data_IF_104329254216
#
_entry.id   IF_104329254216
#
_cell.length_a   1.000
_cell.length_b   1.000
_cell.length_c   1.000
_cell.angle_alpha   90.00
_cell.angle_beta   90.00
_cell.angle_gamma   90.00
#
_symmetry.space_group_name_H-M   'P 1'
#
loop_
_entity.id
_entity.type
_entity.pdbx_description
1 polymer ?
#
# COMPACT_ATOMS: atom_id res chain seq x y z
N UNK A 1 9.09 -12.18 8.09
CA UNK A 1 8.25 -10.85 8.28
C UNK A 1 7.36 -11.07 7.75
N UNK A 2 6.39 -10.74 8.05
CA UNK A 2 5.14 -10.49 6.94
C UNK A 2 4.74 -9.19 6.83
N UNK A 3 4.87 -8.18 5.95
CA UNK A 3 3.89 -6.57 5.81
C UNK A 3 2.93 -7.02 5.25
N UNK A 4 2.04 -6.62 5.90
CA UNK A 4 0.52 -6.51 5.30
C UNK A 4 -0.36 -5.26 5.00
N UNK A 5 1.00 -4.59 4.28
CA UNK A 5 0.16 -3.34 3.90
C UNK A 5 -1.55 -2.87 3.24
N UNK A 6 -2.14 -2.01 3.02
CA UNK A 6 -3.55 -1.79 2.40
C UNK A 6 -3.19 -0.90 1.63
N UNK A 7 -3.49 -0.23 0.76
CA UNK A 7 -2.89 0.53 -0.14
C UNK A 7 -1.62 0.99 -0.10
N UNK A 8 -0.77 1.04 -0.97
CA UNK A 8 0.18 1.43 -1.03
C UNK A 8 0.62 2.43 -1.99
N UNK A 9 0.95 4.03 -1.79
CA UNK A 9 1.10 5.07 -2.50
C UNK A 9 2.21 5.56 -2.70
N UNK A 10 2.65 6.01 -3.96
CA UNK A 10 3.82 7.22 -4.04
C UNK A 10 4.45 6.94 -5.14
N UNK A 11 5.99 7.70 -5.68
CA UNK A 11 6.76 7.34 -6.70
C UNK A 11 7.46 6.38 -6.60
N UNK A 12 7.36 4.93 -7.54
CA UNK A 12 8.90 4.37 -7.62
C UNK A 12 9.60 4.39 -8.94
N UNK A 13 10.76 5.37 -8.84
CA UNK A 13 11.90 5.32 -9.75
C UNK A 13 12.38 3.98 -10.06
N UNK A 14 12.09 2.96 -11.73
CA UNK A 14 12.59 1.83 -11.84
C UNK A 14 13.34 2.42 -13.25
N UNK A 15 14.64 2.67 -12.96
CA UNK A 15 15.90 2.60 -13.87
C UNK A 15 15.84 4.23 -13.75
N UNK A 16 15.88 5.20 -15.74
CA UNK A 16 15.25 6.56 -15.38
C UNK A 16 14.07 6.97 -15.69
N UNK A 17 12.85 5.87 -15.07
CA UNK A 17 11.60 6.56 -15.00
C UNK A 17 11.06 6.93 -13.65
N UNK A 18 10.57 7.95 -13.56
CA UNK A 18 9.84 7.97 -12.71
C UNK A 18 8.57 7.83 -12.52
N UNK A 19 8.06 6.38 -12.06
CA UNK A 19 6.74 5.50 -12.20
C UNK A 19 5.77 5.98 -11.00
N UNK A 20 5.20 6.79 -11.18
CA UNK A 20 3.93 7.25 -10.11
C UNK A 20 3.06 5.87 -9.97
N UNK A 21 3.44 5.17 -8.91
CA UNK A 21 2.76 3.84 -8.54
C UNK A 21 0.82 4.74 -8.20
N UNK A 22 0.59 5.58 -8.17
CA UNK A 22 -0.57 6.12 -8.09
C UNK A 22 -0.96 5.99 -9.89
N UNK A 23 -0.85 5.30 -10.61
CA UNK A 23 -1.09 5.95 -12.43
C UNK A 23 -0.96 4.59 -13.08
N UNK A 24 -0.68 3.56 -12.63
CA UNK A 24 -0.92 2.27 -12.91
C UNK A 24 -2.31 1.59 -12.79
N UNK A 25 -3.16 2.74 -13.47
CA UNK A 25 -4.56 3.19 -13.03
C UNK A 25 -5.67 3.07 -14.57
N UNK A 26 -5.22 3.79 -15.45
CA UNK A 26 -6.04 3.94 -16.62
C UNK A 26 -6.64 2.94 -17.24
N UNK A 27 -5.92 1.99 -17.48
CA UNK A 27 -6.71 0.42 -18.03
C UNK A 27 -7.39 -0.20 -17.07
N UNK A 28 -7.58 0.19 -15.60
CA UNK A 28 -8.35 -0.17 -14.56
C UNK A 28 -9.45 0.49 -14.50
N UNK A 29 -9.13 2.34 -14.51
CA UNK A 29 -10.26 2.98 -14.42
C UNK A 29 -11.27 2.72 -15.33
N UNK A 30 -11.27 2.26 -16.56
CA UNK A 30 -12.13 2.19 -17.55
C UNK A 30 -12.80 0.55 -17.62
N UNK A 31 -12.36 -0.62 -16.94
CA UNK A 31 -12.71 -1.58 -16.07
C UNK A 31 -13.80 -1.29 -15.27
N UNK A 32 -13.04 -0.55 -14.31
CA UNK A 32 -14.21 0.06 -13.14
C UNK A 32 -15.17 1.34 -13.36
N UNK A 33 -15.39 1.80 -14.29
CA UNK A 33 -15.91 2.83 -14.88
C UNK A 33 -16.96 1.85 -15.76
N UNK A 34 -16.77 0.59 -16.56
CA UNK A 34 -17.75 0.23 -16.94
C UNK A 34 -18.53 -1.38 -16.05
N UNK A 35 -18.11 -0.87 -15.26
CA UNK A 35 -18.33 -1.81 -13.62
C UNK A 35 -19.08 -1.26 -12.67
N UNK A 36 -19.07 0.09 -12.50
CA UNK A 36 -19.67 1.13 -11.70
C UNK A 36 -21.31 1.12 -12.28
N UNK A 37 -21.83 1.37 -13.48
CA UNK A 37 -23.15 1.37 -13.58
C UNK A 37 -23.53 0.11 -13.42
N UNK A 38 -23.30 -0.85 -12.76
CA UNK A 38 -23.71 -2.17 -12.25
C UNK A 38 -23.75 -2.46 -10.66
N UNK A 39 -22.93 -1.35 -9.68
CA UNK A 39 -22.68 -1.29 -8.36
C UNK A 39 -23.17 0.21 -7.76
N UNK A 40 -24.61 0.14 -8.15
CA UNK A 40 -25.04 0.93 -6.55
C UNK A 40 -25.31 0.75 -5.29
N UNK A 41 -25.14 -0.35 -4.89
CA UNK A 41 -25.04 -1.04 -3.29
C UNK A 41 -23.45 -0.99 -2.82
N UNK A 42 -22.75 0.15 -2.45
CA UNK A 42 -21.51 0.18 -2.29
C UNK A 42 -21.07 -0.35 -0.67
N UNK A 43 -22.47 -0.61 0.18
CA UNK A 43 -22.03 -1.48 1.46
C UNK A 43 -21.44 -3.38 0.91
N UNK A 44 -21.77 -3.46 -0.17
CA UNK A 44 -21.42 -4.84 -0.14
C UNK A 44 -20.72 -5.48 -1.09
N UNK A 45 -20.05 -4.12 -1.61
CA UNK A 45 -18.32 -4.23 -2.38
C UNK A 45 -17.70 -5.57 -1.50
N UNK A 46 -17.05 -6.24 -2.05
CA UNK A 46 -15.87 -7.08 -1.37
C UNK A 46 -14.99 -6.49 -1.83
N UNK A 47 -14.00 -5.96 -1.41
CA UNK A 47 -12.64 -4.63 -1.26
C UNK A 47 -13.27 -3.66 -0.52
N UNK A 48 -14.17 -3.69 -0.06
CA UNK A 48 -14.52 -2.04 0.98
C UNK A 48 -13.20 -2.12 2.05
N UNK A 49 -12.61 -3.25 2.67
CA UNK A 49 -11.64 -3.49 4.01
C UNK A 49 -10.25 -2.53 3.08
N UNK A 50 -9.71 -3.31 1.48
CA UNK A 50 -8.93 -2.33 1.05
C UNK A 50 -9.00 -0.87 0.49
N UNK A 51 -10.21 -0.18 0.32
CA UNK A 51 -10.58 1.02 0.05
C UNK A 51 -10.59 1.59 1.15
N UNK A 52 -11.03 1.35 2.24
CA UNK A 52 -11.20 1.81 3.66
C UNK A 52 -9.68 2.26 4.61
N UNK A 53 -9.16 1.04 4.46
CA UNK A 53 -7.68 0.96 5.19
C UNK A 53 -6.65 1.98 4.68
N UNK A 54 -6.14 2.47 5.90
CA UNK A 54 -5.23 3.87 5.47
C UNK A 54 -4.73 3.88 4.65
N UNK A 55 -4.17 4.60 3.37
CA UNK A 55 -3.14 4.63 2.50
C UNK A 55 -1.36 4.46 3.28
N UNK A 56 -0.74 3.59 2.63
CA UNK A 56 0.65 3.56 3.34
C UNK A 56 1.77 3.97 2.13
N UNK A 57 2.55 4.84 2.94
CA UNK A 57 3.82 5.18 1.79
C UNK A 57 4.65 4.29 1.46
N UNK A 58 5.33 4.26 -0.08
CA UNK A 58 6.00 3.15 -0.32
C UNK A 58 7.12 3.62 0.23
N UNK A 59 7.76 4.41 0.94
CA UNK A 59 8.73 4.72 1.57
C UNK A 59 8.58 4.25 2.87
N UNK A 60 7.62 4.54 3.94
CA UNK A 60 7.03 3.70 5.16
C UNK A 60 6.72 2.48 4.53
N UNK A 61 6.97 1.61 3.98
CA UNK A 61 7.08 0.23 3.63
C UNK A 61 8.23 -0.37 3.49
N UNK A 62 8.92 1.25 2.23
CA UNK A 62 10.54 -0.03 2.41
C UNK A 62 11.61 0.35 3.90
N UNK A 63 11.06 1.43 4.80
CA UNK A 63 12.05 1.25 5.65
C UNK A 63 11.45 0.49 6.55
N UNK A 64 10.44 0.33 6.71
CA UNK A 64 9.70 -1.26 7.68
C UNK A 64 10.30 -2.53 7.11
N UNK A 65 10.69 -2.77 5.89
CA UNK A 65 11.49 -3.29 5.31
C UNK A 65 12.61 -3.61 5.78
N UNK A 66 14.03 -2.33 5.67
CA UNK A 66 14.77 -2.51 6.20
C UNK A 66 15.16 -2.31 7.66
N UNK A 67 14.38 -2.11 8.42
CA UNK A 67 14.06 -2.55 10.13
C UNK A 67 13.45 -3.93 9.69
N UNK A 68 12.93 -4.33 9.28
CA UNK A 68 12.72 -6.02 9.08
C UNK A 68 13.69 -7.17 8.92
N UNK A 69 15.13 -6.59 8.03
CA UNK A 69 16.25 -7.24 7.96
C UNK A 69 17.34 -7.05 8.71
N UNK A 70 17.19 -5.69 9.02
CA UNK A 70 18.48 -5.06 9.86
C UNK A 70 18.13 -5.93 11.52
N UNK A 71 16.87 -5.84 11.74
CA UNK A 71 16.71 -6.13 13.57
C UNK A 71 15.91 -7.43 13.41
N UNK A 72 16.81 -8.32 14.00
CA UNK A 72 16.72 -10.08 14.77
C UNK A 72 15.34 -10.25 15.30
N UNK A 73 14.68 -9.15 16.20
CA UNK A 73 13.79 -8.90 16.67
C UNK A 73 12.52 -8.49 16.54
N UNK A 74 12.47 -8.01 14.80
CA UNK A 74 11.41 -7.88 13.97
C UNK A 74 10.72 -9.04 13.57
N UNK A 75 9.68 -9.52 13.71
CA UNK A 75 9.36 -11.17 13.50
C UNK A 75 7.84 -11.33 13.58
N UNK A 76 6.95 -11.72 12.81
CA UNK A 76 5.54 -11.91 12.94
C UNK A 76 5.08 -11.21 12.05
N UNK A 77 3.54 -10.73 11.87
CA UNK A 77 2.88 -10.34 10.62
C UNK A 77 2.38 -8.61 11.00
N UNK A 78 2.67 -7.79 10.54
CA UNK A 78 2.51 -6.22 11.25
C UNK A 78 1.42 -6.01 10.23
N UNK A 79 0.38 -5.46 10.78
CA UNK A 79 -0.48 -4.13 10.48
C UNK A 79 0.26 -2.90 9.82
N UNK A 80 -0.59 -2.13 9.19
CA UNK A 80 -0.84 -0.94 8.72
C UNK A 80 0.22 0.14 10.09
N UNK A 81 -0.42 0.37 11.08
CA UNK A 81 0.09 0.69 12.33
C UNK A 81 1.28 0.18 12.59
N UNK A 82 1.72 -0.81 12.39
CA UNK A 82 3.05 -1.22 12.71
C UNK A 82 3.82 -0.84 11.89
N UNK A 83 3.60 -0.69 10.82
CA UNK A 83 4.57 -0.52 9.65
C UNK A 83 4.81 1.28 9.70
N UNK A 84 4.41 1.73 9.71
CA UNK A 84 4.41 3.17 10.14
C UNK A 84 5.12 3.37 11.34
N UNK A 85 4.61 2.54 12.27
CA UNK A 85 5.81 3.11 13.57
C UNK A 85 7.01 2.51 13.30
N UNK A 86 6.96 0.79 12.54
CA UNK A 86 8.61 0.91 12.30
C UNK A 86 9.00 1.74 11.66
N UNK A 87 8.57 2.55 10.54
CA UNK A 87 9.36 3.49 9.79
C UNK A 87 9.70 4.57 10.21
N UNK A 88 9.02 5.18 11.27
CA UNK A 88 9.42 6.07 12.36
C UNK A 88 10.16 5.97 12.79
N UNK A 89 10.78 4.89 13.29
CA UNK A 89 11.62 4.55 14.58
C UNK A 89 13.30 4.93 13.43
N UNK A 90 13.17 4.55 12.12
CA UNK A 90 14.69 4.59 11.20
C UNK A 90 14.42 5.27 10.50
N UNK A 91 13.63 6.44 10.24
CA UNK A 91 13.68 8.11 10.08
C UNK A 91 14.55 8.69 10.55
N UNK A 92 15.37 9.39 10.16
CA UNK A 92 16.59 10.12 10.93
C UNK A 92 16.64 11.71 10.76
#
# INVERSE_FOLDING_TARGET
VVLRPGFIYGKRRVDSLEIPLDLIGEPLEKILSATENFTRPLNSLPASDLLLAPPVSVDDVALAVIKAVTDDDFFGVFTIEQIKEAAATVRV
#
